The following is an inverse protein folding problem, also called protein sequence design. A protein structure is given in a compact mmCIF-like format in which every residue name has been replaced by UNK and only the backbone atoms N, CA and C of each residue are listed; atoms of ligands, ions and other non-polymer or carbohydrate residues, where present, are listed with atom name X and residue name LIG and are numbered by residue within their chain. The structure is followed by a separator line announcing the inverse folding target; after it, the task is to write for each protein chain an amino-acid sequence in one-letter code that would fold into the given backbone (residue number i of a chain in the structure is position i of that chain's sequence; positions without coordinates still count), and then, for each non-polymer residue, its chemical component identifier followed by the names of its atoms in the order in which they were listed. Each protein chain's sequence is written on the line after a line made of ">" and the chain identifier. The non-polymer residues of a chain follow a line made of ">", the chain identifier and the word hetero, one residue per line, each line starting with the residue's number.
data_IF_172325065233
#
_entry.id   IF_172325065233
#
_cell.length_a   1.000
_cell.length_b   1.000
_cell.length_c   1.000
_cell.angle_alpha   90.00
_cell.angle_beta   90.00
_cell.angle_gamma   90.00
#
_symmetry.space_group_name_H-M   'P 1'
#
loop_
_entity.id
_entity.type
_entity.pdbx_description
1 polymer ?
#
# COMPACT_ATOMS: atom_id res chain seq x y z
N UNK A 1 -1.03 8.60 21.28
CA UNK A 1 -2.36 7.81 21.55
C UNK A 1 -2.05 7.09 20.84
N UNK A 2 -3.08 5.68 20.92
CA UNK A 2 -2.77 4.29 20.33
C UNK A 2 -3.42 3.85 18.99
N UNK A 3 -3.40 3.85 17.77
CA UNK A 3 -4.08 3.59 16.89
C UNK A 3 -3.98 2.19 15.88
N UNK A 4 -4.86 2.30 15.30
CA UNK A 4 -5.51 1.27 14.28
C UNK A 4 -4.97 1.92 12.82
N UNK A 5 -4.48 0.89 12.13
CA UNK A 5 -5.02 0.89 10.51
C UNK A 5 -5.99 -0.01 10.18
N UNK A 6 -6.77 0.29 9.08
CA UNK A 6 -8.04 -0.48 8.89
C UNK A 6 -8.18 -0.17 7.30
N UNK A 7 -7.99 -1.54 6.70
CA UNK A 7 -8.52 -1.30 5.53
C UNK A 7 -9.79 -2.04 4.52
N UNK A 8 -9.99 -1.66 3.70
CA UNK A 8 -11.15 -2.67 3.12
C UNK A 8 -11.10 -2.57 1.78
N UNK A 9 -11.62 -2.92 0.88
CA UNK A 9 -11.74 -2.92 -0.54
C UNK A 9 -13.29 -2.50 -1.32
N UNK A 10 -12.74 -1.60 -2.22
CA UNK A 10 -14.24 -0.49 -3.01
C UNK A 10 -13.95 -0.56 -4.38
N UNK A 11 -15.23 -1.38 -4.76
CA UNK A 11 -15.18 -1.22 -6.21
C UNK A 11 -15.02 -0.05 -7.27
N UNK A 12 -14.53 0.45 -8.18
CA UNK A 12 -14.05 1.58 -8.97
C UNK A 12 -14.83 1.73 -10.22
N UNK A 13 -15.16 2.52 -11.24
CA UNK A 13 -14.92 2.40 -12.67
C UNK A 13 -14.07 2.26 -13.18
N UNK A 14 -13.96 1.18 -14.21
CA UNK A 14 -12.76 1.28 -14.94
C UNK A 14 -12.80 2.40 -16.18
N UNK A 15 -12.24 4.09 -15.77
CA UNK A 15 -12.75 5.43 -15.99
C UNK A 15 -11.34 6.08 -15.81
N UNK A 16 -10.50 6.76 -16.98
CA UNK A 16 -10.22 7.48 -16.75
C UNK A 16 -10.47 8.52 -15.89
N UNK A 17 -9.33 9.31 -15.20
CA UNK A 17 -10.04 10.87 -14.77
C UNK A 17 -8.79 11.74 -14.56
N UNK A 18 -8.69 12.78 -15.84
CA UNK A 18 -8.04 13.88 -15.33
C UNK A 18 -7.16 14.74 -14.01
N UNK A 19 -6.86 14.91 -13.85
CA UNK A 19 -6.29 15.67 -12.21
C UNK A 19 -5.57 16.87 -13.25
N UNK A 20 -6.48 18.26 -12.74
CA UNK A 20 -5.67 19.24 -13.65
C UNK A 20 -4.51 19.96 -12.55
N UNK A 21 -4.85 19.83 -11.42
CA UNK A 21 -3.84 20.45 -10.46
C UNK A 21 -2.28 19.43 -10.45
N UNK A 22 -2.45 18.39 -10.55
CA UNK A 22 -1.17 17.48 -11.08
C UNK A 22 -0.57 17.47 -12.37
N UNK A 23 -1.44 17.97 -13.61
CA UNK A 23 -1.64 17.49 -14.76
C UNK A 23 -1.76 16.16 -15.21
N UNK A 24 -2.15 15.24 -14.57
CA UNK A 24 -1.62 13.99 -14.62
C UNK A 24 -3.15 12.91 -14.76
N UNK A 25 -3.31 11.72 -15.33
CA UNK A 25 -4.19 10.97 -15.43
C UNK A 25 -4.29 9.54 -13.89
N UNK A 26 -5.25 9.95 -13.96
CA UNK A 26 -5.80 9.13 -12.75
C UNK A 26 -6.49 7.30 -13.25
N UNK A 27 -6.82 7.18 -12.22
CA UNK A 27 -7.93 5.47 -12.54
C UNK A 27 -6.93 4.27 -12.95
N UNK A 28 -5.45 4.24 -12.68
CA UNK A 28 -4.51 3.13 -13.69
C UNK A 28 -4.15 2.45 -12.14
N UNK A 29 -4.27 0.74 -12.32
CA UNK A 29 -3.76 0.06 -10.90
C UNK A 29 -2.32 0.20 -10.39
N UNK A 30 -2.04 0.06 -9.07
CA UNK A 30 -1.23 0.07 -8.61
C UNK A 30 0.11 -0.92 -9.17
N UNK A 31 -0.41 -2.08 -9.57
CA UNK A 31 0.91 -3.23 -10.11
C UNK A 31 1.34 -2.64 -11.31
N UNK A 32 0.61 -1.94 -12.24
CA UNK A 32 0.96 -1.93 -13.50
C UNK A 32 1.25 -0.36 -13.72
N UNK A 33 0.99 0.72 -12.70
CA UNK A 33 0.72 1.94 -13.29
C UNK A 33 2.43 2.29 -12.99
N UNK A 34 3.10 1.68 -12.71
CA UNK A 34 4.95 2.59 -12.86
C UNK A 34 5.50 2.22 -14.40
N UNK A 35 4.96 1.41 -14.92
CA UNK A 35 5.01 0.97 -16.78
C UNK A 35 4.64 2.06 -17.56
N UNK A 36 3.75 3.55 -17.27
CA UNK A 36 3.79 4.64 -18.00
C UNK A 36 3.64 5.56 -17.14
N UNK A 37 4.32 6.84 -17.81
CA UNK A 37 4.38 8.02 -17.53
C UNK A 37 3.04 8.58 -17.19
N UNK A 38 2.22 8.66 -16.14
CA UNK A 38 0.63 9.56 -16.05
C UNK A 38 0.64 10.52 -16.30
N UNK A 39 2.01 11.78 -16.08
CA UNK A 39 1.63 12.90 -16.48
C UNK A 39 1.19 13.48 -17.85
N UNK A 40 0.47 14.07 -18.35
CA UNK A 40 -0.01 14.99 -19.59
C UNK A 40 0.50 16.06 -19.68
N UNK A 41 1.77 16.04 -21.01
CA UNK A 41 2.81 17.10 -21.15
C UNK A 41 1.97 17.36 -23.01
N UNK A 42 1.42 16.43 -23.11
CA UNK A 42 0.64 16.52 -24.62
C UNK A 42 -0.17 15.76 -25.11
N UNK A 43 -0.37 15.90 -26.23
CA UNK A 43 -1.41 14.18 -26.69
C UNK A 43 -0.62 13.33 -27.06
N UNK A 44 0.42 13.16 -27.39
CA UNK A 44 1.49 12.27 -27.66
C UNK A 44 1.51 11.12 -26.02
N UNK A 45 1.56 11.93 -24.75
CA UNK A 45 1.59 11.70 -23.98
C UNK A 45 0.57 10.59 -23.65
N UNK A 46 -0.79 10.83 -24.18
CA UNK A 46 -1.88 9.95 -23.56
C UNK A 46 -2.43 9.23 -24.64
N UNK A 47 -1.67 9.08 -25.78
CA UNK A 47 -2.09 8.02 -26.77
C UNK A 47 -0.87 7.52 -26.65
N UNK A 48 0.38 7.48 -26.14
CA UNK A 48 1.55 6.19 -25.36
C UNK A 48 0.18 6.00 -24.43
N UNK A 49 -0.35 6.17 -23.25
CA UNK A 49 -1.02 5.16 -21.97
C UNK A 49 -2.04 4.53 -22.88
N UNK A 50 -2.46 5.50 -23.86
CA UNK A 50 -3.87 4.57 -24.49
C UNK A 50 -2.91 3.55 -25.22
N UNK A 51 -2.29 3.41 -26.04
CA UNK A 51 -1.72 2.28 -26.48
C UNK A 51 -1.02 0.97 -25.27
N UNK A 52 -0.47 1.73 -24.64
CA UNK A 52 -0.14 0.53 -23.65
C UNK A 52 -1.30 0.06 -22.70
N UNK A 53 -3.03 0.53 -22.42
CA UNK A 53 -3.52 0.13 -22.31
C UNK A 53 -4.01 -0.97 -23.50
N UNK A 54 -4.38 -0.95 -24.66
CA UNK A 54 -4.71 -1.43 -25.73
C UNK A 54 -3.92 -2.94 -26.19
N UNK A 55 -2.67 -2.54 -25.34
CA UNK A 55 -1.63 -3.89 -25.58
C UNK A 55 -1.54 -4.75 -24.01
N UNK A 56 -2.36 -4.24 -23.02
CA UNK A 56 -2.55 -4.85 -22.04
C UNK A 56 -1.34 -4.54 -21.23
N UNK A 57 -0.06 -3.77 -21.68
CA UNK A 57 0.86 -3.80 -20.28
C UNK A 57 0.61 -3.01 -19.08
N UNK A 58 -0.78 -1.90 -19.21
CA UNK A 58 -0.59 -1.32 -18.00
C UNK A 58 -2.61 -1.42 -18.28
N UNK A 59 -3.21 -1.23 -16.84
CA UNK A 59 -4.96 -1.89 -16.60
C UNK A 59 -4.94 -0.90 -15.75
N UNK A 60 -6.72 -0.12 -15.87
CA UNK A 60 -7.57 0.30 -15.31
C UNK A 60 -7.30 -0.70 -13.75
N UNK A 61 -7.85 0.23 -12.62
CA UNK A 61 -8.06 0.23 -11.20
C UNK A 61 -9.50 -0.84 -11.45
N UNK A 62 -9.85 -2.10 -11.22
CA UNK A 62 -11.00 -2.14 -10.79
C UNK A 62 -11.91 -2.01 -9.43
N UNK A 63 -10.44 -2.35 -8.21
CA UNK A 63 -11.20 -1.94 -7.21
C UNK A 63 -9.77 -0.88 -6.61
N UNK A 64 -10.19 -0.24 -5.33
CA UNK A 64 -9.06 0.31 -4.75
C UNK A 64 -9.19 -0.55 -3.25
N UNK A 65 -8.16 -1.00 -2.70
CA UNK A 65 -7.81 -0.54 -1.49
C UNK A 65 -8.13 0.38 -1.09
N UNK A 66 -8.92 1.01 0.28
CA UNK A 66 -8.73 1.97 0.54
C UNK A 66 -8.17 1.74 2.35
N UNK A 67 -6.97 2.98 2.79
CA UNK A 67 -6.94 2.59 4.20
C UNK A 67 -6.71 3.66 4.71
N UNK A 68 -7.49 3.29 6.48
CA UNK A 68 -7.54 5.09 7.33
C UNK A 68 -6.52 4.52 8.38
N UNK A 69 -6.19 5.66 9.17
CA UNK A 69 -5.85 5.16 10.64
C UNK A 69 -6.74 6.16 11.18
N UNK A 70 -7.25 5.03 12.38
CA UNK A 70 -7.94 5.34 13.41
C UNK A 70 -7.45 5.47 14.99
N UNK A 71 -7.44 6.51 15.52
CA UNK A 71 -7.42 6.73 17.18
C UNK A 71 -7.78 5.96 18.20
N UNK A 72 -7.09 5.10 18.67
CA UNK A 72 -8.22 4.38 20.29
C UNK A 72 -8.38 5.71 21.41
N UNK A 73 -9.12 6.19 20.77
CA UNK A 73 -9.95 7.18 21.70
C UNK A 73 -11.16 7.31 21.81
N UNK A 74 -11.64 7.90 23.19
CA UNK A 74 -13.14 7.89 23.83
C UNK A 74 -13.74 9.47 22.54
N UNK A 75 -13.11 10.51 22.58
CA UNK A 75 -13.29 11.95 22.52
C UNK A 75 -12.71 12.42 21.35
N UNK A 76 -11.64 11.28 20.62
CA UNK A 76 -11.06 11.90 18.91
C UNK A 76 -11.27 10.71 18.25
N UNK A 77 -12.47 9.99 17.73
CA UNK A 77 -12.43 9.22 16.79
C UNK A 77 -12.85 9.49 15.20
N UNK A 78 -12.16 10.31 14.55
CA UNK A 78 -12.34 10.86 13.12
C UNK A 78 -10.91 9.85 12.64
N UNK A 79 -11.80 8.58 11.85
CA UNK A 79 -10.51 8.01 11.27
C UNK A 79 -9.90 9.28 9.94
N UNK A 80 -8.28 9.11 9.76
CA UNK A 80 -7.81 9.58 8.83
C UNK A 80 -7.57 8.97 7.68
N UNK A 81 -7.82 8.97 6.32
CA UNK A 81 -7.73 8.15 5.01
C UNK A 81 -5.96 8.37 4.79
N UNK A 82 -5.83 7.40 4.73
CA UNK A 82 -3.98 7.75 4.22
C UNK A 82 -3.52 7.09 2.74
N UNK A 83 -4.26 5.50 2.50
CA UNK A 83 -4.22 5.32 1.65
C UNK A 83 -5.61 5.22 0.46
N UNK A 84 -5.19 5.30 -0.71
CA UNK A 84 -6.21 5.04 -1.69
C UNK A 84 -5.36 4.00 -3.02
N UNK A 85 -5.62 2.61 -3.08
CA UNK A 85 -4.85 2.38 -4.08
C UNK A 85 -5.68 0.78 -5.00
N UNK A 86 -5.34 1.53 -6.15
CA UNK A 86 -6.35 1.03 -7.22
C UNK A 86 -5.58 -0.46 -7.50
N UNK A 87 -6.21 -1.96 -7.60
CA UNK A 87 -5.54 -3.00 -8.18
C UNK A 87 -6.83 -3.18 -9.37
N UNK A 88 -6.06 -3.84 -10.31
CA UNK A 88 -6.78 -4.68 -11.57
C UNK A 88 -7.10 -6.07 -11.61
N UNK A 89 -7.04 -6.45 -10.23
CA UNK A 89 -7.20 -7.76 -10.03
C UNK A 89 -6.61 -8.90 -10.14
N UNK A 90 -5.78 -8.63 -11.53
CA UNK A 90 -4.93 -9.64 -12.14
C UNK A 90 -3.83 -10.28 -11.77
N UNK A 91 -3.21 -10.21 -10.37
CA UNK A 91 -2.09 -10.50 -9.80
C UNK A 91 -2.56 -11.39 -8.37
N UNK A 92 -1.67 -12.27 -7.83
CA UNK A 92 -2.12 -12.81 -6.47
C UNK A 92 -2.10 -11.31 -5.70
N UNK A 93 -3.08 -11.14 -5.03
CA UNK A 93 -3.16 -10.09 -3.71
C UNK A 93 -2.04 -10.24 -2.88
N UNK A 94 -1.37 -11.38 -2.64
CA UNK A 94 -0.24 -11.86 -1.71
C UNK A 94 0.97 -11.55 -2.10
N UNK A 95 1.19 -10.96 -3.22
CA UNK A 95 2.15 -10.46 -3.89
C UNK A 95 2.77 -9.24 -3.65
N UNK A 96 1.68 -8.12 -3.41
CA UNK A 96 2.21 -6.59 -3.52
C UNK A 96 1.58 -6.19 -2.25
N UNK A 97 0.32 -6.38 -1.63
CA UNK A 97 -0.26 -6.40 -0.15
C UNK A 97 0.60 -5.77 0.60
N UNK A 98 1.41 -7.10 0.81
CA UNK A 98 2.16 -7.13 2.23
C UNK A 98 3.31 -5.96 1.92
N UNK A 99 4.02 -5.62 0.63
CA UNK A 99 5.08 -4.25 0.58
C UNK A 99 3.86 -3.32 1.04
N UNK A 100 2.78 -3.14 0.42
CA UNK A 100 2.09 -1.65 0.68
C UNK A 100 1.94 -1.46 2.59
N UNK A 101 1.64 -2.54 3.14
CA UNK A 101 1.65 -2.65 4.51
C UNK A 101 2.92 -2.38 5.34
N UNK A 102 4.21 -2.87 4.28
CA UNK A 102 5.88 -2.58 4.92
C UNK A 102 5.58 -1.00 4.80
N UNK A 103 5.85 -0.31 4.10
CA UNK A 103 5.46 0.89 3.56
C UNK A 103 4.66 1.70 4.66
N UNK A 104 3.26 1.41 4.92
CA UNK A 104 2.64 2.26 5.80
C UNK A 104 3.15 2.25 6.78
N UNK A 105 3.41 1.08 7.47
CA UNK A 105 4.23 0.71 8.89
C UNK A 105 5.48 1.39 8.93
N UNK A 106 6.25 1.08 7.94
CA UNK A 106 7.74 1.83 8.07
C UNK A 106 7.47 3.96 8.03
N UNK A 107 6.47 4.34 7.10
CA UNK A 107 6.04 5.34 7.25
C UNK A 107 5.69 6.43 8.34
N UNK A 108 4.39 5.25 8.61
CA UNK A 108 3.83 5.79 9.95
C UNK A 108 5.30 5.99 10.94
N UNK A 109 5.58 4.67 10.94
CA UNK A 109 6.80 5.12 12.76
C UNK A 109 7.72 6.12 12.10
N UNK A 110 7.80 7.05 11.64
CA UNK A 110 9.20 7.81 11.19
C UNK A 110 8.22 9.40 10.73
N UNK A 111 7.31 9.33 10.63
CA UNK A 111 6.39 10.60 10.39
C UNK A 111 5.31 11.08 11.20
N UNK A 112 4.42 10.41 11.79
CA UNK A 112 3.26 10.02 12.77
C UNK A 112 3.71 9.38 14.28
N UNK A 113 4.56 8.60 14.27
CA UNK A 113 4.52 7.85 15.69
C UNK A 113 4.62 9.48 16.67
N UNK A 114 5.58 10.20 16.46
CA UNK A 114 6.21 10.68 17.56
C UNK A 114 5.07 11.78 17.88
N UNK A 115 4.16 12.27 17.06
CA UNK A 115 3.35 12.97 17.55
C UNK A 115 1.82 12.53 17.59
N UNK A 116 1.38 11.56 16.92
CA UNK A 116 0.26 11.17 16.84
C UNK A 116 -0.10 9.71 18.02
N UNK A 117 1.58 9.14 18.02
CA UNK A 117 1.64 7.70 18.69
C UNK A 117 2.29 6.77 18.06
N UNK A 118 2.22 5.61 18.75
CA UNK A 118 2.17 3.92 17.60
C UNK A 118 1.05 3.88 16.99
N UNK A 119 1.19 2.85 16.13
CA UNK A 119 0.17 1.88 15.48
C UNK A 119 0.56 1.14 15.97
N UNK A 120 -0.68 0.56 16.32
CA UNK A 120 -1.14 -1.37 17.72
C UNK A 120 -1.70 -2.12 16.83
N UNK A 121 -2.85 -1.84 15.67
CA UNK A 121 -2.86 -2.62 15.42
C UNK A 121 -3.43 -2.48 13.63
N UNK A 122 -3.45 -3.44 12.96
CA UNK A 122 -4.19 -3.33 11.23
C UNK A 122 -4.80 -4.41 11.35
N UNK A 123 -5.92 -3.87 10.64
CA UNK A 123 -7.21 -4.94 10.57
C UNK A 123 -7.66 -4.88 9.13
N UNK A 124 -8.40 -5.83 8.75
CA UNK A 124 -8.93 -5.88 6.75
C UNK A 124 -10.29 -6.51 7.61
N UNK A 125 -11.24 -6.21 6.41
CA UNK A 125 -12.59 -6.91 6.21
C UNK A 125 -12.48 -8.93 6.42
N UNK A 126 -11.54 -9.41 6.31
CA UNK A 126 -11.12 -10.27 6.66
C UNK A 126 -11.40 -11.19 5.66
N UNK A 127 -11.59 -11.39 4.21
CA UNK A 127 -11.62 -11.96 2.86
C UNK A 127 -10.53 -13.10 3.00
N UNK A 128 -10.68 -13.75 2.12
CA UNK A 128 -9.40 -15.00 2.03
C UNK A 128 -8.18 -14.26 1.37
N UNK A 129 -8.34 -13.43 0.54
CA UNK A 129 -7.37 -12.73 0.20
C UNK A 129 -6.67 -12.02 0.58
N UNK A 130 -7.04 -10.98 1.68
CA UNK A 130 -6.48 -10.69 2.77
C UNK A 130 -5.90 -10.93 4.08
N UNK A 131 -6.84 -12.44 4.36
CA UNK A 131 -5.84 -12.75 5.71
C UNK A 131 -4.30 -13.69 4.44
N UNK A 132 -4.57 -13.85 3.56
CA UNK A 132 -3.25 -14.58 3.15
C UNK A 132 -2.56 -13.67 2.97
N UNK A 133 -2.69 -12.16 2.42
CA UNK A 133 -2.04 -11.43 2.50
C UNK A 133 -0.96 -10.89 4.07
N UNK A 134 -1.92 -10.37 4.58
CA UNK A 134 -1.65 -10.57 6.42
C UNK A 134 -0.99 -12.00 6.65
N UNK A 135 -0.85 -13.07 5.97
CA UNK A 135 -0.09 -14.02 6.84
C UNK A 135 1.09 -14.22 6.02
N UNK A 136 1.51 -13.80 4.92
CA UNK A 136 2.56 -13.80 3.93
C UNK A 136 3.31 -12.11 4.79
N UNK A 137 2.31 -11.33 5.00
CA UNK A 137 2.98 -10.22 5.73
C UNK A 137 4.26 -10.22 7.06
N UNK A 138 3.02 -11.38 7.76
CA UNK A 138 3.79 -11.13 9.78
C UNK A 138 4.47 -12.59 9.20
N UNK A 139 4.44 -13.45 8.48
CA UNK A 139 5.51 -14.68 8.51
C UNK A 139 7.08 -13.68 7.71
N UNK A 140 6.64 -13.40 6.97
CA UNK A 140 8.00 -12.67 5.97
C UNK A 140 9.01 -11.21 6.95
N UNK A 141 7.68 -10.91 8.07
CA UNK A 141 8.67 -9.66 8.82
C UNK A 141 8.96 -10.35 10.34
N UNK A 142 8.20 -11.44 10.91
CA UNK A 142 8.80 -12.55 11.65
C UNK A 142 10.08 -12.94 11.12
N UNK A 143 10.20 -13.54 9.82
CA UNK A 143 11.63 -13.98 9.55
C UNK A 143 12.65 -12.86 9.56
N UNK A 144 12.75 -11.62 9.37
CA UNK A 144 13.32 -10.27 8.88
C UNK A 144 14.09 -10.41 10.44
N UNK A 145 12.99 -10.15 11.51
CA UNK A 145 13.03 -9.89 12.93
C UNK A 145 14.20 -10.73 13.29
N UNK A 146 13.65 -12.32 12.71
CA UNK A 146 14.89 -12.93 13.86
C UNK A 146 16.16 -13.44 13.07
N UNK A 147 15.84 -12.76 11.61
CA UNK A 147 17.50 -12.80 11.25
C UNK A 147 18.60 -11.64 11.98
N UNK A 148 17.72 -10.31 12.17
CA UNK A 148 18.57 -9.53 12.67
C UNK A 148 18.99 -9.47 14.20
N UNK A 149 17.92 -10.14 14.84
CA UNK A 149 18.58 -10.90 15.98
C UNK A 149 19.43 -12.08 16.33
N UNK A 150 19.65 -12.90 15.43
CA UNK A 150 20.85 -13.54 14.92
C UNK A 150 22.31 -13.03 15.00
N UNK A 151 21.99 -11.89 13.90
CA UNK A 151 23.07 -10.81 13.18
C UNK A 151 23.72 -10.03 14.45
N UNK A 152 22.57 -10.02 15.31
CA UNK A 152 23.25 -9.16 16.65
C UNK A 152 23.86 -9.77 17.98
N UNK A 153 24.03 -11.45 17.56
CA UNK A 153 24.24 -12.28 18.66
C UNK A 153 25.95 -13.26 18.11
N UNK A 154 26.09 -12.86 17.06
CA UNK A 154 27.20 -13.74 16.25
C UNK A 154 28.30 -12.67 16.40
N UNK A 155 28.47 -11.81 17.77
CA UNK A 155 30.10 -11.21 17.46
C UNK A 155 30.33 -11.45 18.87
N UNK A 156 30.25 -12.26 19.63
CA UNK A 156 31.61 -12.36 20.89
C UNK A 156 31.78 -14.31 21.00
N UNK A 157 32.53 -14.16 20.21
CA UNK A 157 33.62 -15.23 20.29
C UNK A 157 35.03 -15.29 19.70
N UNK A 158 36.26 -14.34 20.15
CA UNK A 158 37.11 -14.08 19.76
C UNK A 158 37.47 -14.20 20.94
N UNK A 159 38.68 -14.64 21.58
CA UNK A 159 40.15 -15.13 22.41
C UNK A 159 40.30 -14.29 23.32
N UNK A 160 40.46 -15.23 24.52
CA UNK A 160 41.26 -15.54 25.31
C UNK A 160 41.76 -16.29 25.70
#
# INVERSE_FOLDING_TARGET
>A
RRHSFSLDEITLEERPRYFPEAHSLGGLCREHSWKADAHITCLDSILLIRTKLEEGIIHWGKEATAGAVAPFGRKTYSPMPILVSPTCKRGEPASEMPRVYGIITSEWKVRAAATEGPLWAMTGDGDAACRASFLTFLTSHIYSIARKSSVSRAWSFATL
#
